data_IF_550615628624
#
_entry.id   IF_550615628624
#
_cell.length_a   1.000
_cell.length_b   1.000
_cell.length_c   1.000
_cell.angle_alpha   90.00
_cell.angle_beta   90.00
_cell.angle_gamma   90.00
#
_symmetry.space_group_name_H-M   'P 1'
#
loop_
_entity.id
_entity.type
_entity.pdbx_description
1 polymer ?
#
# COMPACT_ATOMS: atom_id res chain seq x y z
N UNK A 1 27.45 -10.30 3.91
CA UNK A 1 27.01 -11.45 2.57
C UNK A 1 27.32 -10.90 1.68
N UNK A 2 27.88 -12.57 0.79
CA UNK A 2 28.56 -11.54 -0.85
C UNK A 2 27.28 -11.62 -1.47
N UNK A 3 27.58 -10.57 -2.44
CA UNK A 3 26.98 -10.02 -3.44
C UNK A 3 26.75 -10.61 -4.67
N UNK A 4 25.91 -10.96 -4.82
CA UNK A 4 25.62 -12.23 -5.99
C UNK A 4 25.69 -11.54 -7.13
N UNK A 5 26.27 -12.01 -8.40
CA UNK A 5 26.32 -11.39 -9.86
C UNK A 5 25.92 -12.44 -10.89
N UNK A 6 25.58 -11.60 -12.01
CA UNK A 6 25.31 -12.20 -13.08
C UNK A 6 26.28 -13.52 -13.20
N UNK A 7 27.35 -13.56 -13.13
CA UNK A 7 28.43 -14.78 -13.30
C UNK A 7 28.17 -15.83 -12.95
N UNK A 8 27.81 -15.53 -11.44
CA UNK A 8 27.66 -16.48 -10.61
C UNK A 8 26.14 -17.35 -11.11
N UNK A 9 25.40 -16.72 -11.67
CA UNK A 9 24.17 -16.69 -12.12
C UNK A 9 23.66 -18.02 -12.98
N UNK A 10 24.82 -17.44 -14.23
CA UNK A 10 25.25 -18.23 -15.61
C UNK A 10 26.31 -19.58 -15.27
N UNK A 11 27.19 -19.13 -14.27
CA UNK A 11 27.79 -20.57 -13.90
C UNK A 11 26.57 -22.15 -13.07
N UNK A 12 26.20 -21.41 -12.67
CA UNK A 12 24.68 -22.28 -11.81
C UNK A 12 24.09 -22.60 -12.77
N UNK A 13 23.41 -22.08 -13.88
CA UNK A 13 22.64 -22.45 -15.13
C UNK A 13 23.30 -23.33 -16.24
N UNK A 14 24.62 -23.06 -16.24
CA UNK A 14 25.69 -23.57 -17.28
C UNK A 14 25.02 -22.78 -18.72
N UNK A 15 24.92 -21.81 -18.51
CA UNK A 15 24.93 -20.51 -19.72
C UNK A 15 25.53 -19.26 -20.09
N UNK A 16 25.92 -18.47 -20.68
CA UNK A 16 26.58 -17.25 -20.94
C UNK A 16 26.11 -16.45 -20.15
N UNK A 17 27.40 -15.88 -19.54
CA UNK A 17 27.29 -14.41 -18.58
C UNK A 17 26.06 -13.32 -20.11
N UNK A 18 26.35 -13.78 -20.96
CA UNK A 18 25.45 -12.27 -22.11
C UNK A 18 23.87 -13.16 -22.25
N UNK A 19 23.39 -14.22 -22.13
CA UNK A 19 22.20 -15.03 -22.40
C UNK A 19 21.32 -14.42 -20.99
N UNK A 20 22.33 -14.73 -19.80
CA UNK A 20 21.57 -13.89 -18.54
C UNK A 20 21.27 -12.98 -18.08
N UNK A 21 22.48 -11.85 -18.54
CA UNK A 21 22.22 -10.46 -18.89
C UNK A 21 20.90 -9.87 -19.67
N UNK A 22 20.66 -10.69 -20.68
CA UNK A 22 19.66 -10.67 -22.14
C UNK A 22 17.99 -11.24 -21.03
N UNK A 23 18.26 -11.99 -20.21
CA UNK A 23 17.23 -12.67 -19.95
C UNK A 23 16.35 -11.61 -18.50
N UNK A 24 17.63 -11.29 -18.24
CA UNK A 24 17.29 -10.26 -16.83
C UNK A 24 16.91 -8.95 -17.35
N UNK A 25 16.91 -8.76 -18.58
CA UNK A 25 16.26 -7.57 -19.21
C UNK A 25 15.24 -7.09 -19.99
N UNK A 26 14.76 -8.55 -19.89
CA UNK A 26 13.67 -9.42 -21.04
C UNK A 26 14.03 -8.90 -22.23
N UNK A 27 14.77 -9.82 -22.99
CA UNK A 27 15.19 -9.24 -24.07
C UNK A 27 14.31 -10.36 -24.73
N UNK A 28 13.74 -9.80 -25.86
CA UNK A 28 13.35 -10.73 -26.49
C UNK A 28 13.39 -12.21 -27.34
N UNK A 29 14.96 -11.93 -27.50
CA UNK A 29 15.78 -12.74 -28.32
C UNK A 29 16.12 -14.18 -27.70
N UNK A 30 15.89 -14.00 -26.49
CA UNK A 30 16.05 -14.94 -25.14
C UNK A 30 14.60 -15.91 -24.98
N UNK A 31 14.22 -16.92 -25.37
CA UNK A 31 13.70 -17.84 -25.22
C UNK A 31 13.06 -18.01 -23.43
N UNK A 32 11.47 -17.89 -23.53
CA UNK A 32 11.18 -17.37 -22.54
C UNK A 32 10.77 -18.46 -21.63
N UNK A 33 11.30 -19.74 -21.82
CA UNK A 33 11.83 -20.97 -21.10
C UNK A 33 12.95 -20.53 -20.53
N UNK A 34 13.80 -20.51 -21.06
CA UNK A 34 14.69 -19.88 -20.94
C UNK A 34 15.33 -18.71 -19.67
N UNK A 35 14.45 -18.02 -19.94
CA UNK A 35 14.14 -16.74 -19.20
C UNK A 35 13.52 -17.07 -18.21
N UNK A 36 12.91 -17.75 -18.08
CA UNK A 36 11.99 -18.27 -16.76
C UNK A 36 13.10 -19.31 -15.78
N UNK A 37 13.78 -19.80 -16.76
CA UNK A 37 14.79 -20.24 -15.92
C UNK A 37 15.99 -19.42 -14.58
N UNK A 38 16.44 -18.26 -15.24
CA UNK A 38 17.31 -17.62 -15.30
C UNK A 38 16.53 -16.67 -14.05
N UNK A 39 15.41 -16.11 -14.61
CA UNK A 39 14.98 -15.19 -13.30
C UNK A 39 14.34 -16.12 -11.95
N UNK A 40 14.37 -16.90 -12.03
CA UNK A 40 13.82 -18.08 -10.74
C UNK A 40 15.06 -18.49 -9.74
N UNK A 41 16.77 -18.51 -10.78
CA UNK A 41 17.62 -19.14 -10.26
C UNK A 41 18.78 -17.69 -9.55
N UNK A 42 18.04 -16.57 -10.05
CA UNK A 42 18.55 -15.28 -9.61
C UNK A 42 17.71 -14.53 -8.37
N UNK A 43 16.54 -15.25 -8.25
CA UNK A 43 15.76 -14.71 -6.88
C UNK A 43 16.43 -16.28 -5.83
N UNK A 44 16.48 -17.47 -6.04
CA UNK A 44 17.13 -18.37 -5.26
C UNK A 44 18.37 -17.86 -4.84
N UNK A 45 19.45 -17.19 -5.65
CA UNK A 45 20.22 -16.69 -5.11
C UNK A 45 20.63 -15.27 -4.14
N UNK A 46 19.30 -14.66 -4.53
CA UNK A 46 19.74 -13.38 -4.01
C UNK A 46 19.74 -11.88 -4.51
N UNK A 47 19.80 -12.75 -6.05
CA UNK A 47 20.09 -11.39 -6.77
C UNK A 47 19.42 -9.65 -6.82
N UNK A 48 19.79 -8.95 -6.45
CA UNK A 48 19.43 -7.73 -5.95
C UNK A 48 18.89 -6.48 -7.04
N UNK A 49 19.53 -6.68 -8.24
CA UNK A 49 19.21 -6.12 -9.50
C UNK A 49 18.26 -6.77 -10.60
N UNK A 50 17.40 -7.21 -9.75
CA UNK A 50 15.73 -7.80 -10.97
C UNK A 50 15.05 -6.96 -10.83
N UNK A 51 14.70 -6.54 -12.82
CA UNK A 51 14.13 -5.63 -13.37
C UNK A 51 12.57 -5.92 -12.32
N UNK A 52 11.70 -4.92 -11.34
CA UNK A 52 10.71 -4.59 -11.28
C UNK A 52 9.72 -5.43 -12.12
N UNK A 53 9.74 -5.72 -13.09
CA UNK A 53 8.43 -6.54 -13.88
C UNK A 53 8.96 -7.81 -13.70
N UNK A 54 9.71 -8.08 -13.34
CA UNK A 54 9.94 -9.82 -12.64
C UNK A 54 9.50 -10.08 -11.42
N UNK A 55 9.32 -8.89 -10.79
CA UNK A 55 9.26 -9.29 -9.28
C UNK A 55 7.52 -10.02 -9.01
N UNK A 56 6.57 -8.97 -10.61
CA UNK A 56 5.37 -9.53 -10.10
C UNK A 56 5.01 -10.87 -10.60
N UNK A 57 6.06 -11.34 -11.85
CA UNK A 57 5.44 -12.96 -12.26
C UNK A 57 5.61 -13.84 -11.35
N UNK A 58 4.86 -14.33 -10.11
CA UNK A 58 4.98 -15.95 -9.87
C UNK A 58 3.41 -15.96 -9.06
N UNK A 59 2.80 -16.11 -10.17
CA UNK A 59 1.79 -17.07 -9.94
C UNK A 59 2.09 -18.41 -10.77
N UNK A 60 2.97 -19.29 -10.25
CA UNK A 60 3.37 -20.56 -10.97
C UNK A 60 4.25 -21.22 -9.77
N UNK A 61 2.44 -22.27 -9.45
CA UNK A 61 3.40 -23.89 -8.89
C UNK A 61 3.44 -24.05 -7.95
N UNK A 62 2.97 -23.67 -6.86
CA UNK A 62 2.86 -24.24 -5.37
C UNK A 62 1.82 -25.46 -5.61
N UNK A 63 2.20 -26.60 -4.89
CA UNK A 63 1.07 -27.83 -4.97
C UNK A 63 -0.03 -27.30 -4.13
N UNK A 64 -1.27 -27.34 -4.48
CA UNK A 64 -2.07 -26.25 -3.86
C UNK A 64 -2.71 -27.74 -2.68
N UNK A 65 -1.81 -27.40 -1.59
CA UNK A 65 -2.94 -27.25 -0.28
C UNK A 65 -4.38 -26.63 -0.20
N UNK A 66 -5.43 -27.29 -0.08
CA UNK A 66 -5.94 -26.35 -0.32
C UNK A 66 -6.73 -26.25 1.09
N UNK A 67 -5.91 -24.58 1.70
CA UNK A 67 -6.23 -23.63 2.49
C UNK A 67 -7.06 -23.03 1.94
N UNK A 68 -8.20 -22.20 2.17
CA UNK A 68 -9.19 -21.46 1.46
C UNK A 68 -8.32 -20.65 1.59
N UNK A 69 -8.10 -19.92 0.33
CA UNK A 69 -7.43 -18.71 0.00
C UNK A 69 -8.42 -17.33 0.45
N UNK A 70 -7.78 -16.87 1.45
CA UNK A 70 -8.97 -15.82 1.98
C UNK A 70 -8.75 -14.67 1.10
N UNK A 71 -10.10 -14.18 0.74
CA UNK A 71 -9.81 -12.73 -0.28
C UNK A 71 -10.14 -11.91 0.34
N UNK A 72 -9.21 -10.48 0.32
CA UNK A 72 -9.25 -9.26 0.89
C UNK A 72 -9.20 -7.76 -0.22
N UNK A 73 -10.16 -6.76 0.09
CA UNK A 73 -9.87 -5.83 -0.71
C UNK A 73 -9.66 -4.42 -0.20
N UNK A 74 -8.98 -4.14 -0.93
CA UNK A 74 -7.88 -2.61 -0.53
C UNK A 74 -9.27 -1.98 -1.91
N UNK A 75 -10.14 -0.78 -0.69
CA UNK A 75 -11.00 0.39 -1.37
C UNK A 75 -10.37 1.39 -1.42
N UNK A 76 -10.61 2.14 -2.71
CA UNK A 76 -9.50 3.55 -2.37
C UNK A 76 -10.08 4.14 -3.70
N UNK A 77 -10.59 5.43 -3.34
CA UNK A 77 -11.31 6.43 -4.37
C UNK A 77 -10.13 6.51 -5.69
N UNK A 78 -9.31 6.46 -5.79
CA UNK A 78 -8.16 6.39 -7.16
C UNK A 78 -6.75 5.95 -6.83
N UNK A 79 -6.15 5.72 -8.05
CA UNK A 79 -4.82 5.29 -7.67
C UNK A 79 -4.32 6.39 -7.58
N UNK A 80 -3.22 6.33 -6.08
CA UNK A 80 -2.47 7.18 -5.84
C UNK A 80 -1.21 7.48 -6.56
N UNK A 81 -1.11 8.65 -6.93
CA UNK A 81 0.57 9.14 -7.88
C UNK A 81 1.73 9.03 -6.64
N UNK A 82 1.28 9.05 -5.56
CA UNK A 82 2.35 9.11 -4.61
C UNK A 82 2.75 7.86 -3.62
N UNK A 83 4.44 7.85 -3.56
CA UNK A 83 4.81 7.14 -3.16
C UNK A 83 4.42 6.59 -1.41
N UNK A 84 4.06 7.48 -0.80
CA UNK A 84 3.12 6.83 0.63
C UNK A 84 1.97 6.08 0.28
N UNK A 85 1.43 6.40 -0.50
CA UNK A 85 0.01 5.22 -0.71
C UNK A 85 0.18 3.54 -1.45
N UNK A 86 1.20 4.27 -2.43
CA UNK A 86 1.53 3.08 -3.04
C UNK A 86 2.43 2.11 -1.83
N UNK A 87 3.06 2.69 -0.91
CA UNK A 87 4.10 1.99 -0.08
C UNK A 87 3.29 0.93 0.67
N UNK A 88 1.92 1.34 1.24
CA UNK A 88 1.22 1.12 2.04
C UNK A 88 0.38 -0.06 1.52
N UNK A 89 0.13 0.32 -0.20
CA UNK A 89 -0.80 -0.74 -0.75
C UNK A 89 -0.01 -1.89 -0.84
N UNK A 90 1.14 -1.69 -1.34
CA UNK A 90 2.56 -2.28 -1.01
C UNK A 90 2.71 -3.46 0.10
N UNK A 91 2.24 -2.91 0.96
CA UNK A 91 2.79 -3.27 2.48
C UNK A 91 1.46 -4.31 2.87
N UNK A 92 0.44 -3.91 2.50
CA UNK A 92 -0.58 -4.87 2.95
C UNK A 92 -0.68 -5.74 2.03
N UNK A 93 -0.73 -5.97 0.73
CA UNK A 93 -0.28 -6.78 -0.50
C UNK A 93 0.59 -8.04 0.29
N UNK A 94 1.56 -7.91 0.37
CA UNK A 94 2.90 -8.16 0.76
C UNK A 94 2.26 -9.42 2.22
N UNK A 95 1.38 -8.68 2.89
CA UNK A 95 0.80 -8.96 4.75
C UNK A 95 -0.03 -9.74 4.10
N UNK A 96 -1.06 -9.86 3.19
CA UNK A 96 -2.02 -10.77 2.74
C UNK A 96 -1.44 -11.79 1.87
N UNK A 97 -0.52 -11.90 1.15
CA UNK A 97 0.46 -13.14 0.83
C UNK A 97 1.51 -13.55 1.37
N UNK A 98 2.19 -13.18 2.62
CA UNK A 98 2.29 -14.07 3.68
C UNK A 98 1.30 -14.95 3.97
N UNK A 99 0.14 -14.24 4.50
CA UNK A 99 -0.98 -15.35 4.91
C UNK A 99 -1.75 -15.96 4.10
N UNK A 100 -1.18 -16.58 2.93
CA UNK A 100 -1.80 -17.36 1.70
C UNK A 100 -2.89 -16.69 1.29
N UNK A 101 -3.18 -15.46 1.29
CA UNK A 101 -4.49 -14.58 0.66
C UNK A 101 -4.63 -14.08 -0.30
N UNK A 102 -5.52 -13.95 -0.71
CA UNK A 102 -5.34 -12.81 -2.34
C UNK A 102 -5.68 -11.46 -1.86
N UNK A 103 -5.71 -10.57 -2.94
CA UNK A 103 -5.82 -8.87 -2.99
C UNK A 103 -6.55 -8.87 -3.89
N UNK A 104 -7.61 -7.93 -3.90
CA UNK A 104 -8.00 -7.25 -4.94
C UNK A 104 -8.14 -5.67 -4.53
N UNK A 105 -7.16 -4.74 -5.72
CA UNK A 105 -7.63 -3.69 -5.64
C UNK A 105 -8.99 -3.10 -6.11
N UNK A 106 -9.71 -2.39 -5.39
CA UNK A 106 -11.16 -1.91 -6.03
C UNK A 106 -11.10 -0.61 -5.30
N UNK A 107 -11.69 0.13 -7.05
CA UNK A 107 -11.64 2.29 -6.96
C UNK A 107 -13.56 2.14 -6.93
N UNK A 108 -13.36 3.25 -6.14
CA UNK A 108 -14.84 3.52 -6.01
C UNK A 108 -14.42 5.16 -5.71
N UNK A 109 -14.66 5.69 -7.33
CA UNK A 109 -14.72 7.28 -7.33
C UNK A 109 -15.66 8.04 -6.20
N UNK A 110 -14.97 9.68 -6.81
CA UNK A 110 -16.09 10.52 -5.93
C UNK A 110 -17.55 10.29 -6.32
N UNK A 111 -17.77 10.10 -7.19
CA UNK A 111 -19.00 9.97 -7.88
C UNK A 111 -19.59 8.71 -7.04
N UNK A 112 -19.08 7.33 -6.97
CA UNK A 112 -19.70 5.89 -6.23
C UNK A 112 -20.08 6.58 -4.60
N UNK A 113 -19.30 7.42 -4.49
CA UNK A 113 -19.16 7.53 -3.02
C UNK A 113 -20.51 8.49 -2.83
N UNK A 114 -20.36 9.92 -3.93
CA UNK A 114 -21.88 10.91 -3.97
C UNK A 114 -23.11 10.60 -4.09
N UNK A 115 -23.09 9.21 -4.81
CA UNK A 115 -24.45 8.48 -5.19
C UNK A 115 -24.76 7.28 -4.96
N UNK A 116 -23.72 6.84 -3.77
CA UNK A 116 -23.93 5.87 -2.76
C UNK A 116 -23.83 4.40 -3.31
N UNK A 117 -22.91 4.80 -4.37
CA UNK A 117 -22.65 3.26 -5.47
C UNK A 117 -21.70 2.35 -4.72
N UNK A 118 -21.88 0.95 -4.31
CA UNK A 118 -20.62 0.30 -3.93
C UNK A 118 -20.42 -0.52 -5.37
N UNK A 119 -19.08 -0.56 -5.37
CA UNK A 119 -18.61 -1.36 -6.13
C UNK A 119 -18.95 -2.43 -6.46
N UNK A 120 -19.33 -3.33 -7.60
CA UNK A 120 -19.95 -4.82 -7.44
C UNK A 120 -19.05 -5.86 -7.20
N UNK A 121 -17.80 -5.37 -7.37
CA UNK A 121 -16.72 -6.49 -6.81
C UNK A 121 -16.88 -6.41 -5.64
N UNK A 122 -16.96 -5.61 -4.72
CA UNK A 122 -17.61 -6.20 -3.13
C UNK A 122 -18.52 -7.06 -3.21
N UNK A 123 -19.41 -6.56 -3.81
CA UNK A 123 -21.20 -7.62 -3.83
C UNK A 123 -20.77 -8.85 -4.69
N UNK A 124 -19.93 -9.11 -5.45
CA UNK A 124 -19.76 -10.54 -6.07
C UNK A 124 -18.99 -11.18 -5.69
N UNK A 125 -18.12 -10.80 -5.02
CA UNK A 125 -16.79 -11.60 -4.53
C UNK A 125 -16.61 -12.25 -3.30
N UNK A 126 -16.56 -13.11 -3.16
CA UNK A 126 -16.22 -13.93 -1.34
C UNK A 126 -14.87 -12.53 -1.20
N UNK A 127 -15.06 -11.99 -0.20
CA UNK A 127 -14.51 -10.97 0.46
C UNK A 127 -14.72 -11.33 1.84
N UNK A 128 -13.32 -11.24 2.76
CA UNK A 128 -12.94 -11.97 3.84
C UNK A 128 -12.98 -10.74 4.99
N UNK A 129 -12.72 -9.61 4.36
CA UNK A 129 -12.14 -8.10 5.06
C UNK A 129 -11.81 -6.90 4.16
N UNK A 130 -12.07 -5.82 4.48
CA UNK A 130 -11.74 -4.44 3.53
C UNK A 130 -10.70 -3.96 4.22
N UNK A 131 -9.87 -2.80 3.70
CA UNK A 131 -9.31 -2.04 4.11
C UNK A 131 -9.50 -1.18 3.22
N UNK A 132 -9.91 0.42 3.57
CA UNK A 132 -10.26 1.42 3.04
C UNK A 132 -8.72 2.73 3.07
N UNK A 133 -8.48 3.08 2.51
CA UNK A 133 -7.10 3.90 2.07
C UNK A 133 -7.60 5.34 2.20
N UNK A 134 -8.39 5.65 1.62
CA UNK A 134 -8.77 7.26 1.35
C UNK A 134 -10.26 7.51 1.67
N UNK A 135 -10.84 8.47 2.15
CA UNK A 135 -11.49 8.82 2.95
C UNK A 135 -12.99 9.22 1.95
N UNK A 136 -13.72 8.71 2.56
CA UNK A 136 -15.21 8.75 1.34
C UNK A 136 -16.39 9.35 3.08
N UNK A 137 -17.01 9.67 2.56
CA UNK A 137 -18.40 10.18 3.41
C UNK A 137 -18.81 9.70 4.30
N UNK A 138 -19.01 9.80 5.44
CA UNK A 138 -19.87 8.80 6.65
C UNK A 138 -21.11 8.35 5.76
N UNK A 139 -21.68 8.90 5.51
CA UNK A 139 -23.24 7.94 4.90
C UNK A 139 -22.49 6.41 4.25
N UNK A 140 -21.39 6.84 3.42
CA UNK A 140 -20.57 5.61 1.97
C UNK A 140 -20.27 4.77 3.33
N UNK A 141 -18.79 5.41 4.09
CA UNK A 141 -18.02 3.99 4.83
C UNK A 141 -19.64 3.80 5.30
N UNK A 142 -21.02 4.17 6.18
CA UNK A 142 -21.60 3.04 6.92
C UNK A 142 -22.29 2.19 5.77
N UNK A 143 -22.42 2.79 4.38
CA UNK A 143 -22.76 1.63 3.46
C UNK A 143 -22.03 0.34 3.65
N UNK A 144 -20.22 0.93 3.37
CA UNK A 144 -19.49 -0.21 3.33
C UNK A 144 -19.35 -1.34 4.73
N UNK A 145 -19.96 -0.60 5.73
CA UNK A 145 -19.92 -1.50 6.86
C UNK A 145 -21.42 -2.24 6.60
N UNK A 146 -22.35 -1.90 6.69
CA UNK A 146 -23.77 -2.71 5.89
C UNK A 146 -23.65 -3.72 5.34
N UNK A 147 -22.34 -4.38 4.75
CA UNK A 147 -22.00 -5.28 3.83
C UNK A 147 -21.53 -6.76 4.97
N UNK A 148 -21.25 -6.32 6.04
CA UNK A 148 -21.27 -7.24 7.04
C UNK A 148 -19.48 -7.71 6.89
N UNK A 149 -19.05 -6.94 5.90
CA UNK A 149 -17.49 -7.48 6.10
C UNK A 149 -16.84 -6.98 7.40
N UNK A 150 -15.92 -7.42 7.62
CA UNK A 150 -15.00 -6.92 8.69
C UNK A 150 -13.92 -5.78 8.08
N UNK A 151 -14.13 -4.14 8.32
CA UNK A 151 -13.76 -3.28 7.74
C UNK A 151 -12.33 -2.44 8.25
N UNK A 152 -11.60 -2.10 7.74
CA UNK A 152 -10.48 -1.16 8.63
C UNK A 152 -10.21 0.38 7.78
N UNK A 153 -10.34 1.20 8.23
CA UNK A 153 -10.34 2.50 7.91
C UNK A 153 -8.84 3.08 8.22
N UNK A 154 -8.55 3.06 6.72
CA UNK A 154 -7.01 4.07 7.15
C UNK A 154 -7.60 5.71 7.08
N UNK A 155 -7.29 6.80 8.25
CA UNK A 155 -7.87 7.96 8.67
C UNK A 155 -9.02 8.35 8.54
N UNK A 156 -9.66 9.40 8.69
CA UNK A 156 -11.02 9.63 9.08
C UNK A 156 -11.43 10.98 8.40
N UNK A 157 -12.82 11.36 7.92
CA UNK A 157 -12.76 12.91 7.98
C UNK A 157 -13.10 13.41 9.22
N UNK A 158 -12.75 14.82 9.76
CA UNK A 158 -12.41 15.69 11.09
C UNK A 158 -14.03 15.63 11.34
N UNK A 159 -14.18 15.14 12.52
CA UNK A 159 -15.30 15.25 13.81
C UNK A 159 -15.42 16.30 14.54
N UNK A 160 -16.52 17.08 14.04
CA UNK A 160 -16.72 18.24 15.05
C UNK A 160 -17.57 18.10 16.34
N UNK A 161 -18.08 16.73 16.23
CA UNK A 161 -18.67 16.13 17.66
C UNK A 161 -17.96 15.27 18.36
N UNK A 162 -17.87 14.54 19.70
CA UNK A 162 -17.17 13.56 19.68
C UNK A 162 -18.04 12.23 19.15
N UNK A 163 -17.24 11.61 18.65
CA UNK A 163 -18.06 10.29 17.57
C UNK A 163 -17.56 9.18 18.17
N UNK A 164 -17.67 8.28 18.43
CA UNK A 164 -17.90 6.67 19.13
C UNK A 164 -17.68 6.19 17.78
N UNK A 165 -16.66 6.22 17.05
CA UNK A 165 -16.59 5.03 15.86
C UNK A 165 -16.68 3.50 15.92
N UNK A 166 -17.91 2.94 15.43
CA UNK A 166 -18.37 1.92 15.03
C UNK A 166 -17.30 0.80 14.51
N UNK A 167 -16.42 1.44 14.09
CA UNK A 167 -15.43 0.22 12.93
C UNK A 167 -13.85 1.06 13.52
N UNK A 168 -12.77 -0.43 13.03
CA UNK A 168 -11.61 -0.23 13.38
C UNK A 168 -11.36 0.75 12.51
N UNK A 169 -10.10 1.63 13.13
CA UNK A 169 -9.71 2.99 12.40
C UNK A 169 -8.23 3.01 12.43
N UNK A 170 -7.42 3.14 11.56
CA UNK A 170 -5.62 3.41 11.61
C UNK A 170 -5.46 4.91 11.69
N UNK A 171 -5.05 5.34 12.34
CA UNK A 171 -4.59 6.86 12.67
C UNK A 171 -3.37 7.65 13.14
N UNK A 172 -3.04 7.93 11.78
CA UNK A 172 -1.57 8.35 11.98
C UNK A 172 -1.23 9.84 13.30
N UNK A 173 -0.09 9.17 13.96
CA UNK A 173 0.09 9.82 14.68
C UNK A 173 0.97 11.61 14.02
N UNK A 174 0.30 12.65 14.36
CA UNK A 174 0.76 13.62 13.79
C UNK A 174 1.28 14.86 14.68
N UNK A 175 0.71 14.99 15.52
CA UNK A 175 0.51 15.91 16.90
C UNK A 175 2.14 16.18 17.35
N UNK A 176 2.67 15.15 17.85
CA UNK A 176 3.83 15.34 18.72
C UNK A 176 4.91 15.37 17.37
N UNK A 177 5.13 14.71 16.27
CA UNK A 177 5.70 14.99 15.59
C UNK A 177 5.64 16.28 14.68
N UNK A 178 4.15 17.20 14.84
CA UNK A 178 4.36 18.51 13.82
C UNK A 178 4.67 19.80 15.27
N UNK A 179 4.61 19.38 16.20
CA UNK A 179 4.91 20.29 17.54
C UNK A 179 6.29 20.18 17.92
N UNK A 180 7.32 19.47 17.70
CA UNK A 180 8.45 18.73 18.05
C UNK A 180 9.34 19.53 16.08
N UNK A 181 8.92 19.48 15.13
CA UNK A 181 9.42 20.10 13.87
C UNK A 181 9.34 21.94 13.93
N UNK A 182 7.94 21.57 15.06
CA UNK A 182 7.87 23.66 14.88
C UNK A 182 8.57 23.97 16.14
N UNK A 183 8.73 23.76 17.66
CA UNK A 183 9.76 23.77 18.02
C UNK A 183 10.85 23.65 17.86
N UNK A 184 11.52 23.18 16.71
CA UNK A 184 12.84 23.02 16.41
C UNK A 184 12.70 24.35 15.70
N UNK A 185 12.17 24.61 14.29
CA UNK A 185 12.01 26.32 13.93
C UNK A 185 12.29 27.40 14.66
N UNK A 186 11.71 27.38 15.94
CA UNK A 186 11.35 28.71 16.75
C UNK A 186 12.62 28.53 17.29
N UNK A 187 13.46 27.54 17.94
CA UNK A 187 14.90 27.09 18.58
C UNK A 187 15.65 27.70 17.47
N UNK A 188 15.79 27.52 16.36
CA UNK A 188 16.50 28.02 15.61
C UNK A 188 16.40 29.36 14.99
N UNK A 189 15.33 29.89 15.61
CA UNK A 189 15.58 31.57 15.57
C UNK A 189 14.38 31.55 14.11
N UNK A 190 13.37 30.89 13.92
CA UNK A 190 12.44 31.79 12.69
C UNK A 190 11.23 32.18 13.91
N UNK A 191 11.03 33.54 13.50
CA UNK A 191 10.08 34.45 13.66
C UNK A 191 8.69 34.17 13.51
N UNK A 192 8.61 33.68 12.38
CA UNK A 192 7.47 33.21 11.79
C UNK A 192 7.39 32.02 10.72
N UNK A 193 6.62 30.98 11.53
CA UNK A 193 5.83 29.79 11.10
C UNK A 193 4.75 29.70 10.61
N UNK A 194 4.70 29.29 9.54
CA UNK A 194 2.96 28.98 8.96
C UNK A 194 2.93 27.45 8.80
N UNK A 195 1.42 27.02 8.76
CA UNK A 195 0.91 25.54 8.38
C UNK A 195 0.31 25.90 7.07
N UNK A 196 0.54 24.72 6.27
CA UNK A 196 -0.32 24.58 5.33
C UNK A 196 -0.84 23.42 5.08
N UNK A 197 -2.17 23.38 4.62
CA UNK A 197 -2.96 22.25 5.37
C UNK A 197 -4.59 22.57 4.91
N UNK A 198 -5.58 21.74 4.41
CA UNK A 198 -6.71 21.86 4.62
C UNK A 198 -7.25 21.09 5.94
N UNK A 199 -7.30 21.92 7.04
CA UNK A 199 -7.67 21.55 8.48
C UNK A 199 -8.89 20.67 8.93
N UNK A 200 -9.98 21.04 7.39
CA UNK A 200 -11.03 20.54 7.41
C UNK A 200 -11.12 18.83 6.83
N UNK A 201 -10.14 18.92 6.41
CA UNK A 201 -10.13 17.51 4.90
C UNK A 201 -10.42 15.89 5.79
N UNK A 202 -9.17 15.94 6.80
CA UNK A 202 -9.18 14.83 7.89
C UNK A 202 -8.13 14.77 9.00
N UNK A 203 -8.57 13.59 10.21
CA UNK A 203 -8.30 14.12 11.24
C UNK A 203 -6.60 13.95 11.34
N UNK A 204 -5.83 13.19 10.83
CA UNK A 204 -4.64 13.54 10.62
C UNK A 204 -3.75 15.01 10.08
N UNK A 205 -4.69 15.08 9.52
CA UNK A 205 -3.90 17.34 8.91
C UNK A 205 -4.61 18.19 10.23
N UNK A 206 -5.44 17.50 10.45
CA UNK A 206 -6.19 18.26 11.97
C UNK A 206 -5.16 18.30 12.97
N UNK A 207 -4.89 16.69 13.51
CA UNK A 207 -4.01 16.49 14.12
C UNK A 207 -2.35 17.27 14.52
N UNK A 208 -1.91 17.34 13.57
CA UNK A 208 -1.08 18.02 12.87
C UNK A 208 -1.01 19.39 13.03
N UNK A 209 -2.37 20.18 12.73
CA UNK A 209 -2.62 21.23 13.05
C UNK A 209 -2.82 21.87 14.23
N UNK A 210 -2.81 20.78 15.24
CA UNK A 210 -3.30 21.00 17.19
C UNK A 210 -1.56 20.97 17.42
N UNK A 211 -0.70 20.06 16.92
CA UNK A 211 0.45 20.17 17.25
C UNK A 211 1.37 21.73 17.10
N UNK A 212 0.49 21.96 15.64
CA UNK A 212 1.70 23.35 15.29
C UNK A 212 1.04 24.29 16.47
N UNK A 213 -0.24 24.31 16.46
CA UNK A 213 -0.60 25.41 16.88
C UNK A 213 -0.24 25.21 18.79
N UNK A 214 -0.17 23.85 19.67
CA UNK A 214 0.17 23.47 20.67
C UNK A 214 1.71 24.06 20.87
N UNK A 215 2.87 24.18 19.47
CA UNK A 215 3.89 24.93 19.49
C UNK A 215 4.23 26.10 19.63
N UNK A 216 3.03 26.87 18.97
CA UNK A 216 3.23 28.41 19.07
C UNK A 216 2.91 29.41 20.63
N UNK A 217 1.92 28.04 21.28
CA UNK A 217 1.13 29.21 22.58
C UNK A 217 2.31 28.85 23.31
N UNK A 218 3.56 27.45 23.58
CA UNK A 218 4.58 27.53 24.26
C UNK A 218 5.83 28.48 24.17
#
# INVERSE_FOLDING_TARGET
MKKVLIQDIANELGLSRNTVSKALKNDEIVLEETRKRVIRKAREMGYQKLDPIFRQDIQEERPQSVAANKKYAILMSSFAEDDFWNGVVLGITERIKQENGSCLLVIASYEDDDNMIIPSALLTEKIEGIVCLTLFSREYEKKICELGIPVVFMDSPVLRIPYRHEHDRIILEGAQSVYALTMDLIKRGCEKVGFIGDITYCESIFDRFRGYRLALED
#
